data_IF_951050964992
#
_entry.id   IF_951050964992
#
_cell.length_a   1.000
_cell.length_b   1.000
_cell.length_c   1.000
_cell.angle_alpha   90.00
_cell.angle_beta   90.00
_cell.angle_gamma   90.00
#
_symmetry.space_group_name_H-M   'P 1'
#
loop_
_entity.id
_entity.type
_entity.pdbx_description
1 polymer ?
#
# COMPACT_ATOMS: atom_id res chain seq x y z
N UNK A 1 28.74 15.75 9.67
CA UNK A 1 27.68 15.01 8.85
C UNK A 1 26.50 16.11 9.25
N UNK A 2 26.23 16.57 8.48
CA UNK A 2 24.75 17.55 8.27
C UNK A 2 23.60 16.79 8.77
N UNK A 3 23.21 17.04 9.83
CA UNK A 3 21.27 16.31 10.34
C UNK A 3 20.76 16.57 8.75
N UNK A 4 20.45 15.99 7.62
CA UNK A 4 19.98 16.54 7.02
C UNK A 4 18.85 16.54 7.01
N UNK A 5 17.61 17.31 7.46
CA UNK A 5 16.25 17.39 7.47
C UNK A 5 15.30 17.25 6.50
N UNK A 6 14.50 16.22 7.04
CA UNK A 6 13.15 16.62 5.69
C UNK A 6 12.87 17.99 5.22
N UNK A 7 12.64 18.04 3.70
CA UNK A 7 13.05 18.99 2.82
C UNK A 7 11.44 19.56 1.94
N UNK A 8 11.08 20.28 1.73
CA UNK A 8 10.12 20.34 0.45
C UNK A 8 11.51 21.38 -0.80
N UNK A 9 10.87 19.92 -1.99
CA UNK A 9 11.52 20.19 -3.11
C UNK A 9 10.59 19.90 -3.92
N UNK A 10 11.09 20.13 -5.32
CA UNK A 10 9.81 20.79 -6.41
C UNK A 10 10.75 20.36 -7.60
N UNK A 11 9.41 19.19 -8.52
CA UNK A 11 10.21 18.45 -9.66
C UNK A 11 8.95 17.15 -9.48
N UNK A 12 9.22 16.78 -10.65
CA UNK A 12 8.56 16.08 -11.50
C UNK A 12 8.81 14.43 -11.96
N UNK A 13 8.20 13.30 -11.69
CA UNK A 13 9.46 11.96 -12.23
C UNK A 13 9.41 11.52 -10.87
N UNK A 14 10.09 10.20 -11.16
CA UNK A 14 10.62 9.05 -9.97
C UNK A 14 12.56 9.71 -9.66
N UNK A 15 13.26 10.33 -10.40
CA UNK A 15 14.31 11.00 -10.60
C UNK A 15 14.49 12.10 -9.93
N UNK A 16 13.21 13.22 -10.12
CA UNK A 16 13.30 14.28 -8.69
C UNK A 16 13.45 13.35 -7.73
N UNK A 17 13.48 12.20 -7.22
CA UNK A 17 14.09 11.67 -5.66
C UNK A 17 15.25 11.42 -5.39
N UNK A 18 15.54 12.36 -4.51
CA UNK A 18 16.99 12.28 -3.98
C UNK A 18 17.33 10.94 -3.77
N UNK A 19 18.88 10.26 -4.12
CA UNK A 19 19.42 8.85 -3.82
C UNK A 19 19.12 9.11 -2.17
N UNK A 20 18.57 8.10 -1.27
CA UNK A 20 18.74 8.47 -0.08
C UNK A 20 17.63 8.34 0.57
N UNK A 21 16.24 9.26 -0.16
CA UNK A 21 15.64 10.04 0.48
C UNK A 21 14.02 9.31 0.38
N UNK A 22 13.18 9.41 0.99
CA UNK A 22 11.59 8.96 0.88
C UNK A 22 10.96 9.87 0.68
N UNK A 23 10.57 10.09 -0.63
CA UNK A 23 9.68 10.87 -1.17
C UNK A 23 8.51 11.00 -1.42
N UNK A 24 7.50 12.07 -1.26
CA UNK A 24 6.00 12.78 -1.24
C UNK A 24 5.56 13.34 -2.34
N UNK A 25 4.95 12.82 -3.04
CA UNK A 25 4.35 13.27 -4.37
C UNK A 25 3.14 13.80 -4.26
N UNK A 26 2.84 15.32 -4.57
CA UNK A 26 1.15 15.62 -4.38
C UNK A 26 0.12 15.28 -5.20
N UNK A 27 0.80 14.33 -6.57
CA UNK A 27 0.03 13.97 -7.16
C UNK A 27 0.47 13.04 -7.84
N UNK A 28 -0.82 11.77 -8.77
CA UNK A 28 -0.20 10.56 -8.82
C UNK A 28 0.74 10.78 -10.31
N UNK A 29 1.77 9.72 -10.81
CA UNK A 29 2.41 9.62 -11.54
C UNK A 29 3.06 10.75 -10.87
N UNK A 30 4.20 10.57 -9.84
CA UNK A 30 4.75 11.64 -9.79
C UNK A 30 5.26 13.02 -9.85
N UNK A 31 4.03 13.09 -9.73
CA UNK A 31 3.88 15.42 -10.17
C UNK A 31 3.59 15.07 -11.85
N UNK A 32 3.72 14.04 -12.99
CA UNK A 32 4.05 14.12 -14.41
C UNK A 32 2.70 14.83 -14.83
N UNK A 33 2.81 16.35 -15.29
CA UNK A 33 1.73 16.86 -16.02
C UNK A 33 1.28 18.19 -14.93
N UNK A 34 1.95 18.50 -14.14
CA UNK A 34 1.61 19.56 -12.63
C UNK A 34 1.95 20.65 -13.58
N UNK A 35 1.94 21.80 -13.00
CA UNK A 35 2.70 23.23 -13.14
C UNK A 35 3.62 23.30 -12.21
N UNK A 36 5.04 23.63 -12.91
CA UNK A 36 6.28 23.93 -12.27
C UNK A 36 5.90 24.37 -11.61
N UNK A 37 6.89 24.71 -9.97
CA UNK A 37 6.69 25.38 -8.75
C UNK A 37 5.29 25.60 -7.73
N UNK A 38 4.57 24.82 -8.22
CA UNK A 38 3.08 24.55 -8.31
C UNK A 38 1.91 23.49 -7.62
N UNK A 39 2.36 22.84 -8.56
CA UNK A 39 1.49 21.25 -8.02
C UNK A 39 2.92 20.34 -8.15
N UNK A 40 4.28 20.63 -8.32
CA UNK A 40 5.18 19.67 -8.51
C UNK A 40 5.79 19.75 -7.00
N UNK A 41 5.21 19.77 -5.97
CA UNK A 41 5.87 19.92 -4.82
C UNK A 41 5.97 18.52 -4.24
N UNK A 42 7.62 18.14 -3.77
CA UNK A 42 7.86 16.85 -3.02
C UNK A 42 8.81 17.00 -1.42
N UNK A 43 7.80 16.10 -0.85
CA UNK A 43 8.58 16.23 0.63
C UNK A 43 9.23 15.49 0.48
N UNK A 44 10.94 15.71 0.72
CA UNK A 44 12.18 14.75 0.38
C UNK A 44 12.29 14.48 2.23
N UNK A 45 12.43 13.31 2.54
CA UNK A 45 12.91 12.70 3.91
C UNK A 45 13.91 11.73 3.53
N UNK A 46 14.72 12.20 4.44
CA UNK A 46 16.69 11.43 4.67
C UNK A 46 16.12 10.17 5.18
N UNK A 47 16.94 9.37 5.29
CA UNK A 47 16.97 7.87 6.36
C UNK A 47 17.02 7.84 7.56
N UNK A 48 16.60 8.06 8.12
CA UNK A 48 16.60 8.29 10.14
C UNK A 48 15.63 9.21 10.34
N UNK A 49 15.02 9.48 9.41
CA UNK A 49 13.89 11.26 9.45
C UNK A 49 12.51 10.60 9.89
N UNK A 50 11.76 10.90 11.03
CA UNK A 50 10.25 10.86 11.50
C UNK A 50 9.98 12.18 10.87
N UNK A 51 8.73 12.12 10.00
CA UNK A 51 7.80 13.52 10.02
C UNK A 51 6.55 12.79 10.28
N UNK A 52 6.03 14.13 11.09
CA UNK A 52 5.08 13.88 12.39
C UNK A 52 4.05 14.57 11.51
N UNK A 53 3.56 15.66 10.66
CA UNK A 53 3.27 16.85 10.35
C UNK A 53 3.94 16.85 9.07
N UNK A 54 3.08 16.61 7.71
CA UNK A 54 3.89 17.42 6.40
C UNK A 54 3.61 19.00 6.41
N UNK A 55 2.52 19.54 6.77
CA UNK A 55 2.40 21.06 6.67
C UNK A 55 3.46 22.07 7.17
N UNK A 56 4.37 21.16 8.10
CA UNK A 56 5.32 21.78 8.97
C UNK A 56 6.45 22.51 7.81
N UNK A 57 6.77 21.15 7.36
CA UNK A 57 7.35 21.71 5.81
C UNK A 57 7.00 22.25 4.83
N UNK A 58 5.84 22.94 4.78
CA UNK A 58 5.13 23.77 3.46
C UNK A 58 4.28 22.65 2.92
N UNK A 59 4.21 21.24 2.78
CA UNK A 59 3.58 19.76 2.42
C UNK A 59 1.79 20.59 2.63
N UNK A 60 1.25 20.93 2.38
CA UNK A 60 0.23 21.10 3.19
C UNK A 60 -1.18 20.23 2.24
N UNK A 61 -2.09 20.12 2.94
CA UNK A 61 -3.29 19.26 2.83
C UNK A 61 -4.46 19.85 1.88
N UNK A 62 -4.14 21.40 1.66
CA UNK A 62 -4.94 22.40 1.41
C UNK A 62 -5.44 22.08 0.23
N UNK A 63 -5.30 20.63 -0.46
CA UNK A 63 -5.83 20.73 -1.42
C UNK A 63 -6.03 19.36 -2.35
N UNK A 64 -4.76 18.75 -2.44
CA UNK A 64 -4.25 17.41 -2.85
C UNK A 64 -2.97 17.00 -1.55
N UNK A 65 -3.17 16.20 -1.04
CA UNK A 65 -2.18 15.38 0.07
C UNK A 65 -1.09 14.29 -0.79
N UNK A 66 -0.73 13.26 0.05
CA UNK A 66 0.26 12.29 -1.15
C UNK A 66 -0.65 11.86 -1.81
N UNK A 67 -0.15 11.59 -2.97
CA UNK A 67 -1.15 10.51 -4.25
C UNK A 67 -0.10 9.61 -4.54
N UNK A 68 1.11 9.64 -4.72
CA UNK A 68 2.66 8.89 -5.17
C UNK A 68 3.82 9.17 -4.10
N UNK A 69 4.73 8.05 -4.38
CA UNK A 69 5.47 7.99 -3.40
C UNK A 69 7.17 6.90 -4.16
N UNK A 70 8.14 7.51 -3.80
CA UNK A 70 9.39 6.56 -4.16
C UNK A 70 10.44 7.23 -2.93
N UNK A 71 10.48 5.69 -2.39
CA UNK A 71 11.70 4.90 -1.57
C UNK A 71 12.57 4.79 -2.39
N UNK A 72 13.67 5.50 -2.54
CA UNK A 72 15.22 5.79 -2.88
C UNK A 72 16.20 5.40 -2.00
N UNK A 73 15.57 4.93 -0.67
CA UNK A 73 16.54 4.32 0.16
C UNK A 73 16.29 3.09 0.20
N UNK A 74 17.59 2.40 1.00
CA UNK A 74 17.98 1.11 1.59
C UNK A 74 17.16 0.33 2.10
N UNK A 75 15.99 0.89 2.95
CA UNK A 75 15.38 0.64 4.35
C UNK A 75 13.78 0.37 3.49
N UNK A 76 13.12 -0.43 4.14
CA UNK A 76 11.71 -0.89 4.08
C UNK A 76 11.10 0.77 5.03
N UNK A 77 10.25 1.65 4.12
CA UNK A 77 9.87 3.04 5.08
C UNK A 77 7.97 2.49 5.11
N UNK A 78 7.22 3.68 5.60
CA UNK A 78 6.44 3.77 5.55
C UNK A 78 5.46 5.07 6.09
N UNK A 79 4.52 4.84 5.31
CA UNK A 79 3.13 5.86 5.56
C UNK A 79 2.24 6.10 6.72
N UNK A 80 1.55 6.77 7.46
CA UNK A 80 0.59 7.09 8.15
C UNK A 80 -0.39 7.47 8.16
N UNK A 81 -1.31 6.69 8.31
CA UNK A 81 -3.07 7.83 8.06
C UNK A 81 -3.41 8.87 8.98
N UNK A 82 -2.66 8.77 10.48
CA UNK A 82 -2.35 9.97 11.12
C UNK A 82 -1.19 10.31 11.75
N UNK A 83 -0.96 11.42 12.47
CA UNK A 83 -0.08 11.59 12.98
C UNK A 83 0.76 10.72 13.82
N UNK A 84 1.85 10.99 14.40
CA UNK A 84 3.00 10.17 15.60
C UNK A 84 2.92 8.61 15.39
N UNK A 85 2.82 7.95 13.88
CA UNK A 85 3.03 6.79 13.72
C UNK A 85 1.67 5.74 13.84
N UNK A 86 0.83 6.55 13.48
CA UNK A 86 -0.85 6.17 14.14
C UNK A 86 -1.75 6.28 13.32
N UNK A 87 -2.95 5.01 13.07
CA UNK A 87 -3.70 5.22 11.99
C UNK A 87 -3.09 3.53 11.32
N UNK A 88 -3.87 3.59 9.92
CA UNK A 88 -3.61 2.54 9.13
C UNK A 88 -1.59 2.83 8.85
N UNK A 89 -1.08 2.04 8.46
CA UNK A 89 0.05 1.99 8.31
C UNK A 89 0.25 1.36 6.46
N UNK A 90 0.94 2.17 6.02
CA UNK A 90 1.52 1.41 4.38
C UNK A 90 3.09 1.48 4.25
N UNK A 91 3.43 0.29 4.39
CA UNK A 91 4.88 -0.19 4.01
C UNK A 91 5.35 0.55 2.76
N UNK A 92 6.32 0.83 2.27
CA UNK A 92 6.76 1.18 1.06
C UNK A 92 7.98 0.35 1.20
N UNK A 93 8.67 -0.25 0.33
CA UNK A 93 9.84 -1.05 0.29
C UNK A 93 10.86 -0.31 -0.49
N UNK A 94 11.88 -0.82 0.38
CA UNK A 94 13.01 -0.11 -0.04
C UNK A 94 13.35 -0.68 -1.73
N UNK A 95 14.01 1.08 -2.15
CA UNK A 95 14.36 1.19 -3.93
C UNK A 95 13.21 0.48 -5.17
N UNK A 96 11.82 1.00 -4.40
CA UNK A 96 10.21 1.17 -5.18
C UNK A 96 9.67 2.06 -5.22
N UNK A 97 8.86 1.91 -5.70
CA UNK A 97 7.53 3.25 -5.87
C UNK A 97 6.16 2.99 -6.01
N UNK A 98 5.41 3.73 -5.55
CA UNK A 98 3.78 3.34 -5.96
C UNK A 98 3.80 5.16 -7.05
N UNK A 99 2.73 4.73 -7.86
CA UNK A 99 2.90 5.56 -8.87
C UNK A 99 1.98 5.94 -8.31
N UNK A 100 0.80 5.61 -7.66
CA UNK A 100 -0.72 5.90 -7.68
C UNK A 100 -1.66 5.51 -6.83
N UNK A 101 -1.84 6.26 -5.18
CA UNK A 101 -2.31 5.63 -3.87
C UNK A 101 -3.97 5.45 -3.98
N UNK A 102 -4.75 6.00 -5.24
CA UNK A 102 -5.65 5.81 -5.66
C UNK A 102 -6.03 4.30 -5.86
N UNK A 103 -4.96 3.84 -6.18
CA UNK A 103 -5.26 2.11 -6.74
C UNK A 103 -4.62 1.36 -5.40
N UNK A 104 -4.46 2.15 -4.06
CA UNK A 104 -4.43 1.38 -2.70
C UNK A 104 -4.87 2.02 -2.08
N UNK A 105 -6.00 0.37 -1.81
CA UNK A 105 -6.97 0.24 -0.93
C UNK A 105 -6.75 0.26 0.69
N UNK A 106 -7.39 1.69 1.47
CA UNK A 106 -7.20 1.51 2.86
C UNK A 106 -8.48 1.54 3.64
N UNK A 107 -8.64 0.78 3.90
CA UNK A 107 -9.85 0.58 5.18
C UNK A 107 -10.13 1.79 6.08
N UNK A 108 -11.68 1.78 6.56
CA UNK A 108 -12.00 3.67 6.69
C UNK A 108 -11.88 5.04 5.74
N UNK A 109 -10.85 4.69 5.05
CA UNK A 109 -10.93 5.98 4.14
C UNK A 109 -11.97 6.38 3.52
N UNK A 110 -12.65 7.59 3.96
CA UNK A 110 -13.15 8.59 3.03
C UNK A 110 -13.50 8.33 1.88
N UNK A 111 -12.67 8.15 0.82
CA UNK A 111 -12.04 7.90 -0.44
C UNK A 111 -11.79 6.20 -0.98
N UNK A 112 -11.98 5.27 0.04
CA UNK A 112 -11.49 3.64 0.25
C UNK A 112 -10.18 3.42 -0.33
N UNK A 113 -9.56 4.91 -0.06
CA UNK A 113 -7.92 4.74 -0.91
C UNK A 113 -6.72 5.19 0.18
N UNK A 114 -5.54 4.57 0.01
CA UNK A 114 -4.50 5.39 0.10
C UNK A 114 -4.07 7.25 -0.14
N UNK A 115 -4.86 7.38 -1.10
CA UNK A 115 -4.80 8.78 -1.88
C UNK A 115 -5.28 10.15 -0.48
N UNK A 116 -4.22 10.47 -0.43
CA UNK A 116 -4.63 12.12 0.19
C UNK A 116 -4.56 11.69 1.45
N UNK A 117 -4.54 10.39 2.06
CA UNK A 117 -5.08 9.87 3.49
C UNK A 117 -3.64 9.92 3.96
N UNK A 118 -2.47 9.83 3.76
CA UNK A 118 -1.36 9.87 4.36
C UNK A 118 -1.30 11.32 5.39
N UNK A 119 -0.96 11.20 6.71
CA UNK A 119 -0.18 12.40 7.64
C UNK A 119 1.15 12.65 8.03
N UNK A 120 1.60 11.22 8.50
CA UNK A 120 2.75 11.01 8.87
C UNK A 120 3.81 10.10 8.06
N UNK A 121 4.85 10.35 8.22
CA UNK A 121 6.07 9.07 7.65
C UNK A 121 7.14 8.57 8.64
N UNK A 122 7.64 7.71 8.36
CA UNK A 122 8.37 7.40 8.96
C UNK A 122 9.27 6.92 7.62
N UNK A 123 10.77 7.35 7.57
CA UNK A 123 12.18 7.55 6.29
C UNK A 123 12.94 6.42 7.39
N UNK A 124 12.90 5.30 7.69
CA UNK A 124 13.72 4.06 8.60
C UNK A 124 13.16 2.87 8.98
N UNK A 125 14.03 1.66 8.69
CA UNK A 125 13.25 0.63 8.85
C UNK A 125 12.31 0.18 9.40
N UNK A 126 10.94 0.10 9.08
CA UNK A 126 9.97 0.11 9.33
C UNK A 126 9.50 -1.65 9.81
N UNK A 127 8.97 -2.16 10.91
CA UNK A 127 9.01 -3.19 11.20
C UNK A 127 7.93 -3.30 12.16
N UNK A 128 6.70 -2.75 11.17
CA UNK A 128 5.21 -3.13 11.31
C UNK A 128 5.26 -4.33 12.45
N UNK A 129 3.72 -4.33 12.89
CA UNK A 129 3.68 -5.33 14.06
C UNK A 129 2.99 -6.15 13.03
N UNK A 130 2.53 -6.33 11.67
CA UNK A 130 2.07 -7.08 11.13
C UNK A 130 2.97 -7.16 9.37
N UNK A 131 3.25 -8.35 9.50
CA UNK A 131 4.27 -8.67 8.20
C UNK A 131 3.45 -9.57 7.17
N UNK A 132 3.74 -9.47 6.17
CA UNK A 132 2.92 -10.20 4.87
C UNK A 132 3.92 -10.73 3.78
N UNK A 133 3.61 -12.14 3.37
CA UNK A 133 4.20 -12.74 2.62
C UNK A 133 3.35 -13.59 1.42
N UNK A 134 3.98 -13.25 0.26
CA UNK A 134 3.66 -13.80 -0.42
C UNK A 134 3.92 -15.29 -1.47
N UNK A 135 3.30 -15.99 -2.24
CA UNK A 135 3.64 -17.26 -2.49
C UNK A 135 2.56 -17.42 -3.76
N UNK A 136 2.92 -17.18 -5.34
CA UNK A 136 2.13 -17.74 -6.26
C UNK A 136 2.31 -19.35 -6.27
N UNK A 137 0.99 -19.74 -6.06
CA UNK A 137 0.69 -21.18 -6.30
C UNK A 137 0.86 -21.98 -7.58
N UNK A 138 -0.14 -20.95 -8.41
CA UNK A 138 -0.31 -21.69 -10.07
C UNK A 138 -1.09 -20.76 -10.66
N UNK A 139 -1.48 -20.90 -11.79
CA UNK A 139 -2.59 -20.08 -12.78
C UNK A 139 -3.19 -21.38 -13.77
N UNK A 140 -4.49 -21.06 -14.24
CA UNK A 140 -4.95 -21.66 -15.09
C UNK A 140 -6.22 -20.70 -15.80
N UNK A 141 -6.80 -21.57 -16.98
CA UNK A 141 -7.55 -20.59 -17.68
C UNK A 141 -8.87 -20.89 -17.13
N UNK A 142 -9.92 -20.10 -16.89
CA UNK A 142 -11.33 -20.67 -16.60
C UNK A 142 -12.08 -20.59 -17.78
N UNK A 143 -13.42 -21.89 -17.92
CA UNK A 143 -13.40 -22.19 -18.97
C UNK A 143 -14.67 -21.77 -19.86
N UNK A 144 -15.11 -20.58 -18.72
CA UNK A 144 -16.61 -20.02 -19.19
C UNK A 144 -15.91 -18.76 -19.50
N UNK A 145 -15.58 -18.03 -18.44
CA UNK A 145 -15.12 -15.99 -19.10
C UNK A 145 -13.73 -16.42 -19.84
N UNK A 146 -13.39 -17.50 -20.14
CA UNK A 146 -11.91 -17.09 -21.22
C UNK A 146 -10.27 -16.48 -20.04
N UNK A 147 -10.99 -16.00 -19.25
CA UNK A 147 -10.11 -15.28 -18.32
C UNK A 147 -9.42 -16.16 -17.63
N UNK A 148 -7.93 -15.61 -16.77
CA UNK A 148 -7.16 -16.45 -16.20
C UNK A 148 -7.33 -16.08 -14.50
N UNK A 149 -7.24 -17.60 -14.43
CA UNK A 149 -6.92 -17.48 -12.76
C UNK A 149 -6.34 -17.47 -12.08
N UNK A 150 -5.42 -16.76 -10.92
CA UNK A 150 -4.07 -16.99 -10.67
C UNK A 150 -4.53 -17.24 -8.91
N UNK A 151 -3.69 -18.09 -8.57
CA UNK A 151 -3.94 -18.54 -6.94
C UNK A 151 -2.94 -18.71 -6.41
N UNK A 152 -2.62 -17.74 -5.35
CA UNK A 152 -1.86 -17.02 -3.69
C UNK A 152 -2.54 -17.86 -2.98
N UNK A 153 -1.23 -18.07 -2.10
CA UNK A 153 -0.98 -18.11 -0.69
C UNK A 153 -0.02 -16.75 0.02
N UNK A 154 -0.83 -16.01 0.80
CA UNK A 154 -0.68 -14.70 1.66
C UNK A 154 -0.64 -15.24 2.73
N UNK A 155 0.45 -15.10 3.99
CA UNK A 155 0.90 -15.38 4.36
C UNK A 155 0.78 -14.20 5.94
N UNK A 156 0.33 -14.15 6.37
CA UNK A 156 0.07 -12.89 7.44
C UNK A 156 0.43 -13.09 8.59
N UNK A 157 1.44 -12.54 9.46
CA UNK A 157 2.12 -13.04 10.62
C UNK A 157 2.14 -11.65 11.65
N UNK A 158 1.89 -11.72 12.75
CA UNK A 158 1.77 -10.93 13.85
C UNK A 158 3.43 -10.95 14.34
N UNK A 159 4.28 -9.80 14.55
CA UNK A 159 5.78 -10.06 15.44
C UNK A 159 5.83 -9.87 17.12
N UNK A 160 4.75 -8.57 17.34
CA UNK A 160 4.84 -8.42 18.66
C UNK A 160 3.76 -8.72 19.57
N UNK A 161 2.82 -8.64 18.66
CA UNK A 161 1.28 -7.87 19.29
C UNK A 161 0.06 -8.87 18.56
N UNK A 162 -1.00 -10.14 19.36
CA UNK A 162 -2.07 -10.08 18.71
C UNK A 162 -3.00 -9.02 17.87
N UNK A 163 -3.38 -9.09 16.73
CA UNK A 163 -3.50 -8.60 16.00
C UNK A 163 -5.46 -9.34 15.71
N UNK A 164 -6.53 -8.10 16.45
CA UNK A 164 -7.85 -9.17 16.78
C UNK A 164 -8.39 -8.73 14.85
N UNK A 165 -8.14 -7.39 14.62
CA UNK A 165 -9.41 -6.63 13.69
C UNK A 165 -8.13 -6.50 12.55
N UNK A 166 -8.08 -6.66 11.38
CA UNK A 166 -6.85 -6.61 10.25
C UNK A 166 -7.95 -6.25 9.20
N UNK A 167 -7.32 -5.92 8.12
CA UNK A 167 -7.25 -5.76 6.77
C UNK A 167 -6.14 -6.28 5.65
N UNK A 168 -6.33 -6.62 4.90
CA UNK A 168 -5.40 -7.04 3.81
C UNK A 168 -5.75 -6.96 2.32
N UNK A 169 -4.67 -5.42 2.33
CA UNK A 169 -4.86 -5.11 0.45
C UNK A 169 -3.72 -5.38 -0.20
N UNK A 170 -3.98 -5.31 -1.79
CA UNK A 170 -3.04 -5.24 -2.59
C UNK A 170 -4.17 -4.24 -3.59
N UNK A 171 -3.33 -3.86 -4.92
CA UNK A 171 -3.75 -2.97 -5.92
C UNK A 171 -2.77 -2.70 -6.62
N UNK A 172 -3.51 -1.78 -7.66
CA UNK A 172 -3.04 -1.67 -8.77
C UNK A 172 -2.99 -2.49 -9.55
N UNK A 173 -4.27 -3.04 -9.94
CA UNK A 173 -4.91 -4.15 -10.78
C UNK A 173 -5.04 -3.67 -12.38
N UNK A 174 -4.83 -4.42 -12.51
CA UNK A 174 -5.22 -4.49 -14.38
C UNK A 174 -6.95 -4.07 -14.70
N UNK A 175 -7.42 -3.18 -15.39
CA UNK A 175 -8.89 -3.21 -15.63
C UNK A 175 -9.20 -4.76 -15.72
N UNK A 176 -10.43 -4.90 -15.51
CA UNK A 176 -11.47 -6.04 -15.61
C UNK A 176 -10.90 -7.40 -14.95
N UNK A 177 -9.82 -6.66 -13.62
CA UNK A 177 -9.79 -7.70 -12.73
C UNK A 177 -10.32 -8.18 -11.62
N UNK A 178 -10.73 -9.24 -10.94
CA UNK A 178 -11.33 -9.29 -10.13
C UNK A 178 -11.32 -10.50 -8.90
N UNK A 179 -11.91 -10.74 -8.13
CA UNK A 179 -11.57 -12.07 -7.21
C UNK A 179 -12.28 -12.94 -7.64
N UNK A 180 -11.63 -13.68 -7.81
CA UNK A 180 -12.30 -15.30 -8.24
C UNK A 180 -13.54 -15.77 -7.72
N UNK A 181 -15.01 -15.71 -8.23
CA UNK A 181 -15.88 -15.95 -7.03
C UNK A 181 -15.94 -17.74 -6.08
N UNK A 182 -14.95 -18.34 -7.08
CA UNK A 182 -14.61 -19.78 -6.00
C UNK A 182 -14.29 -19.22 -4.82
N UNK A 183 -13.00 -18.11 -4.84
CA UNK A 183 -13.02 -17.97 -3.76
C UNK A 183 -13.81 -17.07 -2.51
N UNK A 184 -14.53 -15.46 -3.30
CA UNK A 184 -15.33 -15.13 -2.71
C UNK A 184 -16.69 -15.65 -2.30
N UNK A 185 -17.13 -16.89 -2.50
CA UNK A 185 -18.23 -17.82 -1.82
C UNK A 185 -17.69 -18.54 -0.85
N UNK A 186 -16.13 -18.69 -0.45
CA UNK A 186 -16.21 -19.67 0.51
C UNK A 186 -15.05 -18.69 1.53
N UNK A 187 -14.82 -17.36 1.29
CA UNK A 187 -13.64 -16.62 2.16
C UNK A 187 -14.67 -16.13 3.52
N UNK A 188 -14.15 -16.98 4.45
CA UNK A 188 -14.83 -16.79 6.03
C UNK A 188 -14.77 -15.15 6.45
N UNK A 189 -14.04 -13.88 5.70
CA UNK A 189 -13.91 -12.96 5.86
C UNK A 189 -14.59 -11.86 5.65
N UNK A 190 -14.22 -10.65 5.46
CA UNK A 190 -15.14 -9.56 4.46
C UNK A 190 -14.48 -9.11 3.61
N UNK A 191 -14.93 -9.26 2.50
CA UNK A 191 -14.50 -8.27 0.83
C UNK A 191 -15.14 -6.79 0.80
N UNK A 192 -14.16 -6.32 1.35
CA UNK A 192 -14.48 -4.44 1.27
C UNK A 192 -14.06 -4.21 -0.07
N UNK A 193 -12.96 -4.80 -0.97
CA UNK A 193 -13.45 -4.58 -2.09
C UNK A 193 -12.49 -5.61 -3.12
N UNK A 194 -13.49 -5.56 -3.96
CA UNK A 194 -13.03 -7.24 -5.09
C UNK A 194 -12.03 -6.68 -6.04
N UNK A 195 -12.03 -5.75 -6.30
CA UNK A 195 -10.61 -5.81 -7.36
C UNK A 195 -10.94 -4.94 -9.12
N UNK A 196 -12.72 -4.34 -8.79
CA UNK A 196 -13.54 -3.92 -9.54
C UNK A 196 -12.58 -2.31 -10.17
N UNK A 197 -12.19 -1.80 -8.94
CA UNK A 197 -12.08 -0.62 -8.79
C UNK A 197 -10.18 -0.56 -9.22
N UNK A 198 -10.03 -1.48 -9.42
CA UNK A 198 -8.20 -2.05 -9.20
C UNK A 198 -7.72 -2.14 -8.06
N UNK A 199 -8.27 -2.49 -7.39
CA UNK A 199 -7.81 -2.82 -5.85
C UNK A 199 -8.44 -3.82 -5.21
N UNK A 200 -7.96 -4.50 -4.31
CA UNK A 200 -8.51 -5.59 -3.61
C UNK A 200 -8.28 -5.06 -2.17
N UNK A 201 -9.50 -5.24 -1.33
CA UNK A 201 -9.06 -5.41 0.52
C UNK A 201 -9.92 -6.24 1.51
N UNK A 202 -9.57 -6.91 1.35
CA UNK A 202 -9.99 -8.00 2.73
C UNK A 202 -10.20 -7.76 3.95
N UNK A 203 -10.56 -8.31 5.31
CA UNK A 203 -10.81 -7.45 6.48
C UNK A 203 -11.66 -8.97 7.33
N UNK A 204 -10.88 -8.74 8.15
CA UNK A 204 -11.37 -9.55 9.51
C UNK A 204 -12.54 -10.06 9.07
N UNK A 205 -13.98 -10.89 9.79
CA UNK A 205 -15.18 -10.89 10.03
C UNK A 205 -15.70 -10.02 11.28
N UNK A 206 -16.52 -9.20 10.63
CA UNK A 206 -17.06 -8.41 11.89
C UNK A 206 -17.78 -9.06 13.08
N UNK A 207 -17.53 -10.04 13.15
CA UNK A 207 -17.87 -11.33 14.88
C UNK A 207 -16.48 -11.51 15.36
N UNK A 208 -15.62 -10.91 14.67
CA UNK A 208 -13.95 -11.53 15.49
C UNK A 208 -13.68 -13.55 14.93
N UNK A 209 -12.63 -13.83 15.22
CA UNK A 209 -12.67 -15.06 15.59
C UNK A 209 -11.42 -15.58 14.35
N UNK A 210 -10.56 -14.81 14.06
CA UNK A 210 -9.53 -14.61 13.04
C UNK A 210 -8.39 -13.70 13.42
N UNK A 211 -8.15 -14.06 14.59
CA UNK A 211 -6.56 -13.49 14.99
C UNK A 211 -5.05 -13.71 14.34
N UNK A 212 -4.59 -12.94 14.23
CA UNK A 212 -3.36 -12.87 13.66
C UNK A 212 -2.27 -12.76 15.40
N UNK A 213 -1.92 -13.59 15.56
CA UNK A 213 -1.48 -14.21 16.92
C UNK A 213 0.39 -14.21 16.40
N UNK A 214 1.25 -13.67 17.67
CA UNK A 214 2.49 -13.70 17.20
C UNK A 214 2.91 -15.19 16.97
N UNK A 215 3.85 -15.84 16.47
CA UNK A 215 4.57 -16.79 16.41
C UNK A 215 3.11 -17.94 15.78
N UNK A 216 2.07 -17.00 15.12
CA UNK A 216 1.61 -17.73 14.20
C UNK A 216 0.82 -17.32 13.24
N UNK A 217 1.10 -18.35 11.76
CA UNK A 217 0.32 -17.58 10.58
C UNK A 217 -0.50 -17.88 10.39
N UNK A 218 -1.17 -16.58 9.91
CA UNK A 218 -2.59 -16.56 9.25
C UNK A 218 -2.88 -16.84 7.45
N UNK A 219 -3.18 -17.89 7.37
CA UNK A 219 -2.83 -18.29 5.59
C UNK A 219 -4.14 -17.82 5.19
N UNK A 220 -3.75 -17.18 3.90
CA UNK A 220 -5.52 -16.81 3.27
C UNK A 220 -4.86 -17.19 1.91
N UNK A 221 -5.55 -18.10 1.11
CA UNK A 221 -4.97 -18.62 0.24
C UNK A 221 -6.31 -17.93 -0.72
N UNK A 222 -6.22 -17.55 -1.75
CA UNK A 222 -6.78 -15.81 -2.56
C UNK A 222 -6.96 -16.51 -4.15
N UNK A 223 -7.89 -16.55 -4.43
CA UNK A 223 -7.53 -16.37 -6.27
C UNK A 223 -8.51 -15.15 -6.79
N UNK A 224 -7.11 -14.74 -7.87
CA UNK A 224 -7.70 -13.43 -8.70
C UNK A 224 -7.70 -13.89 -10.07
N UNK A 225 -9.09 -13.08 -10.91
CA UNK A 225 -9.54 -13.59 -12.25
C UNK A 225 -9.06 -12.24 -12.79
N UNK A 226 -7.83 -12.92 -13.61
CA UNK A 226 -6.96 -11.49 -14.67
C UNK A 226 -7.64 -11.37 -15.91
N UNK A 227 -7.68 -10.38 -16.92
CA UNK A 227 -8.32 -10.54 -18.33
C UNK A 227 -7.32 -11.24 -19.20
N UNK A 228 -6.16 -11.43 -19.14
CA UNK A 228 -4.91 -12.07 -19.98
C UNK A 228 -4.21 -13.15 -18.80
N UNK A 229 -3.83 -13.55 -19.65
CA UNK A 229 -2.10 -14.24 -18.47
C UNK A 229 -0.97 -13.41 -19.01
N UNK A 230 -0.32 -13.06 -17.93
CA UNK A 230 1.11 -12.46 -18.13
C UNK A 230 1.82 -12.94 -16.84
N UNK A 231 3.08 -12.81 -16.73
CA UNK A 231 4.13 -13.22 -15.48
C UNK A 231 4.09 -12.06 -14.48
N UNK A 232 4.22 -11.09 -15.17
CA UNK A 232 3.87 -10.07 -13.94
C UNK A 232 2.20 -10.24 -12.93
N UNK A 233 1.54 -10.96 -13.30
CA UNK A 233 0.62 -11.33 -12.25
C UNK A 233 0.89 -12.39 -11.55
N UNK A 234 1.78 -13.13 -11.93
CA UNK A 234 2.63 -14.01 -10.71
C UNK A 234 2.80 -13.50 -9.28
N UNK A 235 3.08 -12.11 -9.10
CA UNK A 235 3.12 -11.15 -7.68
C UNK A 235 2.70 -10.17 -7.66
N UNK A 236 1.16 -10.23 -6.34
CA UNK A 236 0.41 -9.09 -6.64
C UNK A 236 1.62 -8.02 -6.12
N UNK A 237 0.60 -6.36 -6.56
CA UNK A 237 1.20 -5.51 -6.36
C UNK A 237 0.91 -4.93 -4.74
N UNK A 238 2.01 -3.86 -4.03
CA UNK A 238 0.82 -2.95 -2.94
C UNK A 238 0.73 -3.92 -1.97
N UNK A 239 0.83 -5.21 -1.89
CA UNK A 239 0.71 -6.36 -0.57
C UNK A 239 0.98 -5.19 0.64
N UNK A 240 -0.41 -5.75 1.76
CA UNK A 240 -0.13 -4.91 2.79
C UNK A 240 -0.83 -5.51 3.93
N UNK A 241 -0.84 -5.24 5.02
CA UNK A 241 -1.56 -5.63 6.13
C UNK A 241 -1.99 -4.45 6.80
N UNK A 242 -2.97 -4.35 7.96
CA UNK A 242 -3.72 -3.05 8.63
C UNK A 242 -4.01 -3.84 9.78
N UNK A 243 -3.48 -3.66 11.08
CA UNK A 243 -4.02 -3.06 12.34
C UNK A 243 -5.37 -2.69 12.25
N UNK A 244 -6.84 -2.91 12.25
CA UNK A 244 -7.93 -1.96 12.72
C UNK A 244 -7.93 -2.12 14.29
N UNK A 245 -8.67 -0.78 14.72
CA UNK A 245 -8.91 -0.53 15.88
C UNK A 245 -10.10 -1.41 16.70
#
# INVERSE_FOLDING_TARGET
MSDEQAQLIYGQGQEACPDGTFCLYRATNFNIGQTPGVGDKILAIPLGTYVNDFSVYGFDHSGDGVSSVVNNTDADNALFSAADQRGHSLPVDRRSSIANLARIAMADSPNGSWNDQAQSALAAPFLGNLVVEQECKGKWQDWESQKWIYSYRITVRAEETRVVKWALGFGDLPEGTILYKGFTDVFWGQVLSDGTDGSVLLASPEGGGHTIDPGTDLLIDIQVLYPNEDRAHEHLTSLNAQHLG
#
